data_IF_109811087005
#
_entry.id   IF_109811087005
#
_cell.length_a   1.000
_cell.length_b   1.000
_cell.length_c   1.000
_cell.angle_alpha   90.00
_cell.angle_beta   90.00
_cell.angle_gamma   90.00
#
_symmetry.space_group_name_H-M   'P 1'
#
loop_
_entity.id
_entity.type
_entity.pdbx_description
1 polymer ?
#
# COMPACT_ATOMS: atom_id res chain seq x y z
N UNK A 1 -10.95 17.15 -1.51
CA UNK A 1 -11.74 18.25 0.11
C UNK A 1 -12.97 17.08 -0.17
N UNK A 2 -13.80 16.87 -1.24
CA UNK A 2 -15.10 16.22 -1.41
C UNK A 2 -15.34 15.08 -1.20
N UNK A 3 -14.01 13.75 -1.64
CA UNK A 3 -14.16 12.84 -1.77
C UNK A 3 -14.75 12.26 -0.09
N UNK A 4 -13.63 13.09 0.92
CA UNK A 4 -13.83 12.66 2.11
C UNK A 4 -14.94 12.55 2.66
N UNK A 5 -16.26 13.14 2.24
CA UNK A 5 -17.22 13.86 2.87
C UNK A 5 -18.41 13.13 2.35
N UNK A 6 -18.38 12.08 1.40
CA UNK A 6 -19.24 11.56 0.68
C UNK A 6 -19.79 10.06 0.85
N UNK A 7 -19.04 9.31 1.89
CA UNK A 7 -19.49 8.12 2.16
C UNK A 7 -19.28 6.85 1.00
N UNK A 8 -18.10 7.45 0.36
CA UNK A 8 -17.45 6.93 -1.33
C UNK A 8 -16.71 5.74 -0.45
N UNK A 9 -16.96 4.94 -1.72
CA UNK A 9 -15.82 3.45 -1.56
C UNK A 9 -14.61 3.43 -2.32
N UNK A 10 -13.58 3.18 -1.88
CA UNK A 10 -12.10 3.16 -2.83
C UNK A 10 -11.25 1.94 -3.02
N UNK A 11 -11.00 1.47 -4.18
CA UNK A 11 -9.60 0.71 -4.25
C UNK A 11 -8.86 1.31 -5.29
N UNK A 12 -7.61 1.45 -4.31
CA UNK A 12 -6.18 1.83 -4.57
C UNK A 12 -5.81 0.31 -5.21
N UNK A 13 -5.58 0.35 -6.20
CA UNK A 13 -5.41 -0.83 -7.01
C UNK A 13 -3.63 -0.56 -7.76
N UNK A 14 -3.33 -1.78 -7.30
CA UNK A 14 -1.81 -1.80 -7.86
C UNK A 14 -1.13 -2.98 -7.78
N UNK A 15 0.15 -3.35 -8.65
CA UNK A 15 1.23 -4.53 -8.26
C UNK A 15 1.63 -4.08 -6.66
N UNK A 16 2.34 -5.66 -6.32
CA UNK A 16 2.93 -5.31 -4.76
C UNK A 16 4.35 -4.23 -5.06
N UNK A 17 4.13 -3.91 -4.00
CA UNK A 17 5.96 -2.52 -3.85
C UNK A 17 5.72 -1.31 -4.59
N UNK A 18 4.10 -1.28 -5.55
CA UNK A 18 4.34 0.64 -6.05
C UNK A 18 4.09 1.74 -5.28
N UNK A 19 3.94 1.33 -4.15
CA UNK A 19 3.73 2.27 -3.16
C UNK A 19 2.10 2.55 -2.56
N UNK A 20 1.42 1.74 -2.82
CA UNK A 20 0.16 1.74 -2.44
C UNK A 20 -0.23 1.85 -0.66
N UNK A 21 0.67 1.17 -0.07
CA UNK A 21 0.45 1.30 1.55
C UNK A 21 1.55 2.95 1.81
N UNK A 22 2.27 3.44 0.91
CA UNK A 22 3.23 4.70 1.40
C UNK A 22 1.74 6.09 1.26
N UNK A 23 1.27 5.60 0.34
CA UNK A 23 -0.04 6.70 -0.57
C UNK A 23 -0.89 6.83 0.22
N UNK A 24 -1.57 5.45 1.12
CA UNK A 24 -2.42 5.82 2.27
C UNK A 24 -1.31 6.92 3.60
N UNK A 25 -0.42 6.66 3.90
CA UNK A 25 0.14 6.99 4.86
C UNK A 25 0.31 8.39 4.40
N UNK A 26 0.65 9.03 3.57
CA UNK A 26 0.53 10.40 3.08
C UNK A 26 -0.59 11.19 2.95
N UNK A 27 -1.98 10.47 2.46
CA UNK A 27 -3.34 11.08 2.80
C UNK A 27 -3.87 11.08 4.30
N UNK A 28 -3.19 10.02 4.60
CA UNK A 28 -3.87 10.08 6.26
C UNK A 28 -2.89 11.91 7.01
N UNK A 29 -1.12 11.76 6.56
CA UNK A 29 -0.63 12.54 7.29
C UNK A 29 -0.94 13.93 6.17
N UNK A 30 -1.65 14.18 4.94
CA UNK A 30 -2.12 15.44 4.44
C UNK A 30 -3.28 15.11 5.63
N UNK A 31 -4.43 14.72 5.57
CA UNK A 31 -5.74 14.61 6.34
C UNK A 31 -5.21 15.85 7.77
N UNK A 32 -4.21 14.98 8.39
CA UNK A 32 -3.86 15.73 9.65
C UNK A 32 -3.45 17.06 9.46
N UNK A 33 -1.97 17.54 8.31
CA UNK A 33 -1.85 18.68 8.02
C UNK A 33 -3.26 20.41 7.66
N UNK A 34 -3.57 19.48 7.03
CA UNK A 34 -4.86 19.93 6.45
C UNK A 34 -6.43 20.68 7.68
N UNK A 35 -5.79 20.13 8.64
CA UNK A 35 -6.81 19.76 10.03
C UNK A 35 -8.28 19.19 9.34
N UNK A 36 -8.23 18.47 8.44
CA UNK A 36 -9.45 17.59 8.60
C UNK A 36 -10.42 16.97 9.17
N UNK A 37 -11.44 17.65 9.71
CA UNK A 37 -12.33 16.98 10.18
C UNK A 37 -13.14 15.72 10.45
N UNK A 38 -12.20 14.59 10.80
CA UNK A 38 -12.78 13.31 10.87
C UNK A 38 -12.22 12.31 11.73
N UNK A 39 -12.58 11.34 12.34
CA UNK A 39 -11.85 9.87 12.68
C UNK A 39 -11.31 9.47 11.82
N UNK A 40 -9.96 8.59 12.17
CA UNK A 40 -9.27 7.78 11.25
C UNK A 40 -9.28 6.54 12.04
N UNK A 41 -9.63 5.57 11.02
CA UNK A 41 -9.66 4.42 11.66
C UNK A 41 -8.57 3.43 10.43
N UNK A 42 -7.13 2.75 11.07
CA UNK A 42 -6.77 1.86 10.46
C UNK A 42 -6.55 0.76 10.23
N UNK A 43 -6.63 -0.12 9.47
CA UNK A 43 -6.80 -1.99 9.85
C UNK A 43 -5.82 -2.39 8.43
N UNK A 44 -4.63 -3.16 9.54
CA UNK A 44 -4.08 -3.82 8.07
C UNK A 44 -5.01 -5.17 7.95
N UNK A 45 -4.80 -5.67 7.00
CA UNK A 45 -5.65 -6.73 6.23
C UNK A 45 -4.21 -8.11 6.29
N UNK A 46 -5.04 -8.99 7.11
CA UNK A 46 -4.35 -10.22 7.17
C UNK A 46 -4.86 -11.40 6.81
N UNK A 47 -5.37 -11.90 8.03
CA UNK A 47 -6.27 -13.67 7.42
C UNK A 47 -7.50 -13.64 6.37
N UNK A 48 -8.54 -12.67 7.15
CA UNK A 48 -9.50 -12.09 6.71
C UNK A 48 -10.06 -11.19 7.66
N UNK A 49 -11.26 -10.33 7.20
CA UNK A 49 -11.52 -9.32 7.75
C UNK A 49 -11.91 -9.48 9.36
N UNK A 50 -12.27 -10.00 9.65
CA UNK A 50 -13.24 -10.49 11.40
C UNK A 50 -11.70 -10.41 11.94
N UNK A 51 -10.79 -10.99 11.71
CA UNK A 51 -9.48 -11.45 12.24
C UNK A 51 -9.05 -9.76 12.35
N UNK A 52 -8.41 -9.22 11.23
CA UNK A 52 -7.66 -7.87 11.30
C UNK A 52 -8.44 -6.88 11.58
N UNK A 53 -10.27 -6.99 11.62
CA UNK A 53 -10.38 -5.63 12.81
C UNK A 53 -10.42 -6.08 14.46
N UNK A 54 -10.67 -7.32 14.75
CA UNK A 54 -10.55 -7.64 16.14
C UNK A 54 -9.26 -7.13 16.81
N UNK A 55 -7.78 -7.23 15.55
CA UNK A 55 -6.27 -6.95 16.15
C UNK A 55 -6.35 -5.27 16.30
N UNK A 56 -7.38 -4.93 15.19
CA UNK A 56 -7.13 -3.20 15.27
C UNK A 56 -7.77 -2.40 16.03
N UNK A 57 -8.86 -2.62 16.52
CA UNK A 57 -9.96 -1.96 16.87
C UNK A 57 -9.70 -2.32 18.40
N UNK A 58 -9.31 -1.33 19.43
CA UNK A 58 -9.12 -1.72 20.71
C UNK A 58 -10.32 -1.42 22.01
N UNK A 59 -10.33 -1.72 22.88
CA UNK A 59 -11.59 -2.23 23.97
C UNK A 59 -12.73 -2.69 23.37
N UNK A 60 -12.46 -3.33 22.59
CA UNK A 60 -13.58 -4.00 22.56
C UNK A 60 -13.98 -5.60 22.97
N UNK A 61 -15.03 -5.81 23.64
CA UNK A 61 -15.30 -6.57 24.60
C UNK A 61 -16.12 -7.67 23.98
N UNK A 62 -16.46 -8.50 22.95
CA UNK A 62 -16.15 -9.19 22.69
C UNK A 62 -15.54 -10.46 22.63
N UNK A 63 -16.29 -11.60 23.38
CA UNK A 63 -15.64 -12.90 23.74
C UNK A 63 -14.74 -13.54 22.34
N UNK A 64 -15.75 -14.03 21.34
CA UNK A 64 -15.08 -13.98 20.04
C UNK A 64 -14.25 -13.12 19.04
N UNK A 65 -13.63 -13.65 17.57
CA UNK A 65 -13.24 -12.93 16.82
C UNK A 65 -14.42 -12.23 16.61
N UNK A 66 -15.79 -13.21 15.90
CA UNK A 66 -16.91 -12.48 14.89
C UNK A 66 -18.11 -11.47 15.55
N UNK A 67 -17.63 -11.34 17.03
CA UNK A 67 -18.29 -10.70 18.39
C UNK A 67 -17.62 -9.29 18.32
N UNK A 68 -16.54 -9.56 18.37
CA UNK A 68 -15.39 -8.05 18.32
C UNK A 68 -15.10 -7.93 16.92
N UNK A 69 -15.45 -8.21 15.26
CA UNK A 69 -15.84 -8.12 14.21
C UNK A 69 -17.16 -7.19 14.38
N UNK A 70 -17.80 -7.50 14.71
CA UNK A 70 -19.80 -6.62 14.65
C UNK A 70 -19.35 -5.79 15.37
N UNK A 71 -19.03 -5.67 16.59
CA UNK A 71 -18.43 -4.30 17.71
C UNK A 71 -18.23 -3.33 16.97
N UNK A 72 -17.19 -3.70 16.21
CA UNK A 72 -16.33 -2.61 15.03
C UNK A 72 -16.62 -2.40 14.33
N UNK A 73 -17.91 -2.67 13.59
CA UNK A 73 -18.61 -2.20 12.55
C UNK A 73 -19.53 -1.61 13.30
N UNK A 74 -20.26 -2.05 14.30
CA UNK A 74 -21.34 -1.49 14.74
C UNK A 74 -20.42 -0.01 15.22
N UNK A 75 -19.27 0.74 15.84
CA UNK A 75 -18.56 1.58 16.83
C UNK A 75 -18.15 2.31 14.91
N UNK A 76 -18.06 2.00 13.71
CA UNK A 76 -17.75 2.57 12.51
C UNK A 76 -19.19 2.99 11.96
N UNK A 77 -20.37 2.37 12.68
CA UNK A 77 -21.41 2.68 11.84
C UNK A 77 -22.44 3.75 12.64
N UNK A 78 -22.00 4.21 14.10
CA UNK A 78 -22.45 5.15 15.02
C UNK A 78 -22.14 6.45 14.26
N UNK A 79 -23.41 7.13 14.52
CA UNK A 79 -22.88 8.52 14.15
C UNK A 79 -22.99 9.44 14.65
N UNK A 80 -21.52 9.68 14.50
CA UNK A 80 -20.71 10.53 14.71
C UNK A 80 -20.91 12.34 14.75
N UNK A 81 -20.31 12.98 15.31
CA UNK A 81 -20.52 14.96 14.94
C UNK A 81 -19.14 14.67 13.82
N UNK A 82 -18.10 13.76 13.88
CA UNK A 82 -17.11 13.67 12.66
C UNK A 82 -17.23 12.63 11.97
N UNK A 83 -17.12 12.89 11.10
CA UNK A 83 -17.07 11.71 9.78
C UNK A 83 -16.09 10.93 9.69
N UNK A 84 -16.24 9.06 9.64
CA UNK A 84 -15.21 8.39 9.79
C UNK A 84 -14.62 8.16 8.47
N UNK A 85 -12.93 8.16 8.31
CA UNK A 85 -12.63 7.49 7.79
C UNK A 85 -11.95 6.30 7.78
N UNK A 86 -12.08 5.07 6.74
CA UNK A 86 -11.73 3.44 7.11
C UNK A 86 -10.20 3.69 6.14
N UNK A 87 -9.76 2.98 6.51
CA UNK A 87 -7.92 2.61 5.67
C UNK A 87 -7.96 1.15 6.07
N UNK A 88 -8.17 0.45 4.79
CA UNK A 88 -7.63 -1.08 4.81
C UNK A 88 -6.81 -0.94 3.79
N UNK A 89 -5.46 -1.92 4.31
CA UNK A 89 -4.50 -1.75 3.93
C UNK A 89 -4.18 -3.46 3.65
N UNK A 90 -3.72 -3.77 2.45
CA UNK A 90 -3.40 -5.01 1.80
C UNK A 90 -3.65 -6.04 1.50
N UNK A 91 -5.74 -5.68 1.42
CA UNK A 91 -6.65 -6.85 1.22
C UNK A 91 -6.63 -7.21 -0.51
N UNK A 92 -6.04 -8.41 -0.27
CA UNK A 92 -5.99 -9.11 -1.73
C UNK A 92 -7.08 -10.39 -1.82
N UNK A 93 -8.21 -10.95 -0.99
CA UNK A 93 -9.13 -11.84 -1.43
C UNK A 93 -10.38 -10.92 -1.50
N UNK A 94 -11.04 -11.91 -2.66
CA UNK A 94 -12.28 -11.74 -2.97
C UNK A 94 -13.48 -11.91 -1.84
N UNK A 95 -14.45 -11.42 -2.27
CA UNK A 95 -15.82 -12.05 -1.22
C UNK A 95 -16.39 -13.21 -1.05
N UNK A 96 -15.92 -14.44 -2.09
CA UNK A 96 -16.26 -16.00 -2.02
C UNK A 96 -14.92 -16.29 -0.97
N UNK A 97 -13.64 -15.38 -0.57
CA UNK A 97 -12.48 -15.79 0.22
C UNK A 97 -12.90 -15.28 1.41
N UNK A 98 -13.25 -14.26 1.32
CA UNK A 98 -13.84 -13.47 2.96
C UNK A 98 -15.13 -12.86 2.79
N UNK A 99 -16.04 -13.81 3.32
CA UNK A 99 -17.80 -13.24 2.94
C UNK A 99 -17.84 -11.95 4.14
N UNK A 100 -17.23 -11.39 4.98
CA UNK A 100 -17.12 -10.32 5.75
C UNK A 100 -17.28 -9.08 5.02
N UNK A 101 -16.03 -9.13 3.92
CA UNK A 101 -15.51 -7.96 2.76
C UNK A 101 -17.46 -7.39 2.20
N UNK A 102 -18.53 -7.46 2.21
CA UNK A 102 -19.57 -7.21 1.68
C UNK A 102 -20.58 -6.13 2.69
N UNK A 103 -20.25 -6.64 4.29
CA UNK A 103 -20.43 -6.01 5.41
C UNK A 103 -19.55 -3.99 4.99
N UNK A 104 -18.34 -4.18 4.34
CA UNK A 104 -17.89 -2.78 4.67
C UNK A 104 -18.56 -1.87 3.75
N UNK A 105 -19.69 -2.73 2.48
CA UNK A 105 -20.35 -1.68 1.39
C UNK A 105 -21.12 -0.85 2.12
N UNK A 106 -21.53 -1.41 3.02
CA UNK A 106 -22.98 -0.93 3.83
C UNK A 106 -22.74 -0.14 4.94
N UNK A 107 -21.48 0.23 5.32
CA UNK A 107 -20.66 1.54 6.45
C UNK A 107 -21.06 2.66 5.53
N UNK A 108 -21.39 3.37 6.65
CA UNK A 108 -21.67 4.65 6.28
C UNK A 108 -20.46 5.96 6.53
N UNK A 109 -19.16 5.29 6.57
CA UNK A 109 -18.14 5.98 6.41
C UNK A 109 -17.59 5.81 5.09
N UNK A 110 -16.38 6.85 4.79
CA UNK A 110 -15.71 6.43 4.02
C UNK A 110 -14.96 5.74 3.85
N UNK A 111 -14.14 4.49 2.56
CA UNK A 111 -13.33 3.64 2.95
C UNK A 111 -12.28 4.14 1.70
N UNK A 112 -10.91 3.80 2.34
CA UNK A 112 -10.01 3.32 1.10
C UNK A 112 -9.09 1.93 1.35
N UNK A 113 -9.34 1.14 0.55
CA UNK A 113 -9.01 -0.36 0.20
C UNK A 113 -7.67 -0.42 -0.28
N UNK A 114 -6.77 -0.86 0.38
CA UNK A 114 -5.63 -1.58 -1.16
C UNK A 114 -5.40 -2.56 -1.24
N UNK A 115 -5.61 -3.00 -2.67
CA UNK A 115 -5.11 -4.31 -2.87
C UNK A 115 -4.36 -4.57 -4.06
N UNK A 116 -4.09 -5.57 -4.68
CA UNK A 116 -3.44 -6.01 -6.18
C UNK A 116 -4.75 -6.40 -7.14
N UNK A 117 -5.97 -6.62 -6.81
CA UNK A 117 -7.17 -6.77 -7.10
C UNK A 117 -7.49 -5.59 -8.16
N UNK A 118 -7.66 -5.65 -9.77
CA UNK A 118 -8.15 -4.89 -10.52
C UNK A 118 -9.36 -4.41 -10.11
N UNK A 119 -10.23 -4.82 -9.14
CA UNK A 119 -11.37 -4.23 -9.24
C UNK A 119 -12.36 -5.25 -7.50
N UNK A 120 -12.80 -3.82 -7.20
CA UNK A 120 -13.99 -4.87 -6.27
C UNK A 120 -15.22 -4.20 -6.47
N UNK A 121 -16.09 -5.31 -5.87
CA UNK A 121 -17.55 -4.53 -6.37
C UNK A 121 -18.17 -3.62 -5.25
N UNK A 122 -19.00 -2.38 -5.78
CA UNK A 122 -18.90 -1.19 -5.00
C UNK A 122 -17.74 -0.59 -4.57
N UNK A 123 -16.87 -0.77 -5.60
CA UNK A 123 -15.83 -0.01 -5.15
C UNK A 123 -15.45 1.08 -6.40
N UNK A 124 -14.98 2.38 -6.27
CA UNK A 124 -14.53 3.08 -7.31
C UNK A 124 -12.81 2.83 -7.67
N UNK A 125 -12.74 1.92 -8.34
CA UNK A 125 -10.96 1.84 -8.38
C UNK A 125 -9.86 2.75 -8.64
N UNK A 126 -8.96 3.11 -8.12
CA UNK A 126 -7.75 4.03 -8.59
C UNK A 126 -6.32 3.30 -8.54
N UNK A 127 -6.52 2.84 -10.14
CA UNK A 127 -4.78 2.47 -10.23
C UNK A 127 -4.22 3.30 -10.43
N UNK A 128 -2.86 2.53 -9.07
CA UNK A 128 -1.53 3.51 -9.62
C UNK A 128 -0.52 3.03 -10.62
N UNK A 129 0.14 3.65 -11.67
CA UNK A 129 0.83 4.10 -12.57
C UNK A 129 2.29 4.09 -11.83
N UNK A 130 3.28 3.09 -12.32
CA UNK A 130 4.74 3.05 -12.01
C UNK A 130 5.35 4.57 -12.24
N UNK A 131 5.78 5.29 -10.86
CA UNK A 131 6.39 6.70 -11.02
C UNK A 131 7.12 6.60 -11.88
N UNK A 132 7.19 8.01 -12.33
CA UNK A 132 8.44 8.89 -13.12
C UNK A 132 9.49 8.66 -12.82
N UNK A 133 10.49 8.23 -13.54
CA UNK A 133 11.87 8.31 -13.30
C UNK A 133 12.68 9.61 -12.23
N UNK A 134 12.38 10.39 -12.53
CA UNK A 134 12.76 10.89 -11.26
C UNK A 134 12.20 10.41 -10.31
N UNK A 135 10.96 10.60 -10.15
CA UNK A 135 11.38 9.84 -8.44
C UNK A 135 11.33 8.64 -7.87
N UNK A 136 11.69 7.89 -9.53
CA UNK A 136 12.50 6.57 -8.98
C UNK A 136 13.92 7.01 -8.81
N UNK A 137 14.40 7.23 -9.25
CA UNK A 137 15.87 8.21 -9.02
C UNK A 137 15.67 8.82 -7.25
N UNK A 138 14.86 9.25 -7.40
CA UNK A 138 14.74 10.08 -5.76
C UNK A 138 14.58 8.36 -4.89
N UNK A 139 13.66 7.65 -5.07
CA UNK A 139 13.60 6.42 -4.78
C UNK A 139 15.28 5.53 -3.78
N UNK A 140 15.75 6.10 -4.93
CA UNK A 140 17.42 5.25 -4.96
C UNK A 140 17.91 5.90 -4.25
N UNK A 141 17.90 6.87 -4.23
CA UNK A 141 18.88 7.89 -3.61
C UNK A 141 18.54 7.92 -2.27
N UNK A 142 17.36 7.66 -1.84
CA UNK A 142 17.10 8.25 -0.25
C UNK A 142 17.43 7.09 0.44
N UNK A 143 17.73 6.08 -0.31
CA UNK A 143 18.07 4.58 0.52
C UNK A 143 19.76 4.22 -0.23
N UNK A 144 20.26 4.94 -0.98
CA UNK A 144 21.90 4.70 -1.20
C UNK A 144 22.39 5.61 -0.20
N UNK A 145 22.87 5.14 1.06
CA UNK A 145 23.56 6.53 1.93
C UNK A 145 24.64 6.91 1.46
N UNK A 146 24.95 7.57 -0.22
CA UNK A 146 25.81 8.38 -0.48
C UNK A 146 25.23 9.06 -1.41
N UNK A 147 26.42 10.22 -1.74
CA UNK A 147 26.46 10.66 -2.78
C UNK A 147 26.95 10.60 -3.82
N UNK A 148 25.48 10.50 -5.42
CA UNK A 148 26.18 9.67 -6.08
C UNK A 148 26.99 10.10 -6.81
N UNK A 149 28.18 10.07 -7.47
CA UNK A 149 29.02 10.47 -8.36
C UNK A 149 28.17 10.78 -9.99
N UNK A 150 29.20 11.38 -10.48
CA UNK A 150 28.46 11.50 -11.62
C UNK A 150 28.56 10.42 -12.70
N UNK A 151 29.32 9.64 -12.59
CA UNK A 151 29.10 8.05 -13.17
C UNK A 151 28.28 7.00 -12.97
N UNK A 152 27.94 7.64 -11.95
CA UNK A 152 27.07 6.20 -10.86
C UNK A 152 25.32 7.04 -11.12
N UNK A 153 25.34 8.60 -11.74
CA UNK A 153 24.21 8.95 -12.19
C UNK A 153 23.92 8.58 -13.93
N UNK A 154 24.75 8.67 -14.27
CA UNK A 154 24.42 7.82 -15.56
C UNK A 154 24.05 6.52 -15.76
N UNK A 155 24.74 5.58 -15.22
CA UNK A 155 24.69 4.38 -14.63
C UNK A 155 22.98 4.12 -14.12
N UNK A 156 22.87 5.09 -13.19
CA UNK A 156 20.96 4.73 -12.41
C UNK A 156 20.35 5.31 -14.01
N UNK A 157 20.30 5.80 -14.17
CA UNK A 157 19.64 6.48 -15.38
C UNK A 157 19.50 5.49 -16.62
N UNK A 158 20.77 4.79 -17.26
CA UNK A 158 20.67 3.58 -17.92
C UNK A 158 19.94 2.47 -16.86
N UNK A 159 20.02 2.21 -15.92
CA UNK A 159 19.49 1.35 -15.29
C UNK A 159 17.91 1.38 -15.34
N UNK A 160 17.02 2.54 -15.17
CA UNK A 160 16.03 3.08 -15.29
C UNK A 160 15.36 3.03 -16.63
N UNK A 161 16.05 2.74 -17.92
CA UNK A 161 15.44 2.60 -19.17
C UNK A 161 15.00 0.94 -19.23
N UNK A 162 15.80 0.14 -18.32
CA UNK A 162 15.12 -1.49 -18.10
C UNK A 162 13.61 -1.46 -17.29
N UNK A 163 12.60 -2.34 -17.80
CA UNK A 163 11.59 -2.11 -17.08
C UNK A 163 11.08 -2.64 -15.92
N UNK A 164 12.30 -3.21 -15.76
CA UNK A 164 12.55 -4.50 -14.48
C UNK A 164 12.51 -2.95 -13.15
N UNK A 165 13.67 -2.50 -13.66
CA UNK A 165 14.20 -1.67 -12.61
C UNK A 165 12.94 0.24 -12.55
N UNK A 166 12.04 -0.20 -13.01
CA UNK A 166 10.76 1.46 -13.32
C UNK A 166 9.85 0.60 -12.05
N UNK A 167 10.48 -0.07 -11.14
CA UNK A 167 9.56 -0.46 -10.01
C UNK A 167 10.14 0.21 -9.09
N UNK A 168 9.18 0.64 -7.74
CA UNK A 168 9.40 1.63 -6.69
C UNK A 168 10.67 0.91 -5.61
N UNK A 169 9.84 -0.58 -5.08
CA UNK A 169 10.80 -1.57 -4.30
C UNK A 169 11.49 -2.00 -4.75
N UNK A 170 12.21 -2.18 -6.19
CA UNK A 170 13.51 -2.88 -6.86
C UNK A 170 14.48 -1.88 -6.50
N UNK A 171 13.78 -0.45 -6.74
CA UNK A 171 14.80 0.55 -6.43
C UNK A 171 15.40 1.36 -4.99
N UNK A 172 14.49 0.67 -4.58
CA UNK A 172 14.50 1.16 -2.91
C UNK A 172 15.78 -0.31 -2.36
N UNK A 173 15.88 -1.41 -2.99
CA UNK A 173 16.52 -2.79 -2.78
C UNK A 173 18.17 -2.41 -2.91
N UNK A 174 17.55 -2.37 -4.17
CA UNK A 174 18.91 -1.51 -5.04
C UNK A 174 20.12 -0.30 -4.39
N UNK A 175 19.07 0.32 -4.03
CA UNK A 175 19.58 1.56 -3.17
C UNK A 175 20.17 1.11 -1.86
N UNK A 176 19.69 0.08 -1.02
CA UNK A 176 19.69 -0.51 0.36
C UNK A 176 21.37 -1.09 -0.11
N UNK A 177 21.42 -2.36 -0.45
CA UNK A 177 22.34 -3.44 -1.51
C UNK A 177 23.48 -2.30 -1.64
N UNK A 178 23.44 -1.49 -2.98
CA UNK A 178 24.62 -0.50 -3.15
C UNK A 178 25.08 -0.25 -1.77
N UNK A 179 24.50 0.59 -0.50
CA UNK A 179 25.40 0.91 0.64
C UNK A 179 25.88 -0.33 1.21
N UNK A 180 25.92 -1.41 1.01
CA UNK A 180 26.49 -2.51 1.42
C UNK A 180 27.39 -3.16 0.49
N UNK A 181 27.64 -3.12 -0.26
CA UNK A 181 28.53 -4.14 -1.81
C UNK A 181 29.35 -2.43 -2.49
N UNK A 182 29.53 -1.29 -1.18
CA UNK A 182 30.63 -0.07 -1.35
C UNK A 182 30.51 0.59 -3.28
N UNK A 183 29.54 0.13 -3.58
CA UNK A 183 29.16 0.37 -4.87
C UNK A 183 30.13 0.04 -6.14
N UNK A 184 30.13 -1.50 -6.35
CA UNK A 184 30.35 -2.05 -7.17
C UNK A 184 29.37 -2.76 -8.02
N UNK A 185 28.62 -2.12 -8.80
CA UNK A 185 27.28 -1.96 -9.53
C UNK A 185 27.40 -3.30 -10.38
N UNK A 186 28.27 -3.09 -10.93
CA UNK A 186 28.30 -4.48 -11.84
C UNK A 186 27.92 -5.88 -11.04
N UNK A 187 28.04 -6.22 -9.64
CA UNK A 187 28.06 -7.69 -8.92
C UNK A 187 26.43 -6.94 -8.72
N UNK A 188 25.80 -6.03 -8.46
CA UNK A 188 24.98 -5.43 -8.25
C UNK A 188 23.75 -5.83 -9.09
N UNK A 189 23.79 -5.73 -10.42
CA UNK A 189 23.36 -5.22 -11.52
C UNK A 189 22.75 -7.44 -11.82
N UNK A 190 24.06 -7.67 -11.60
CA UNK A 190 24.16 -9.09 -11.90
C UNK A 190 23.42 -10.30 -10.67
N UNK A 191 23.53 -9.62 -9.96
CA UNK A 191 22.93 -10.66 -8.50
C UNK A 191 20.92 -9.65 -8.65
N UNK A 192 20.89 -8.70 -9.07
CA UNK A 192 19.70 -8.54 -9.34
C UNK A 192 19.26 -9.03 -10.65
N UNK A 193 19.49 -9.35 -11.38
CA UNK A 193 18.99 -10.08 -12.78
C UNK A 193 18.88 -11.85 -12.08
N UNK A 194 19.90 -12.26 -11.71
CA UNK A 194 19.97 -13.66 -11.55
C UNK A 194 18.80 -13.95 -10.30
N UNK A 195 18.47 -13.07 -9.54
CA UNK A 195 17.25 -13.61 -8.37
C UNK A 195 16.23 -12.79 -8.90
N UNK A 196 16.32 -11.95 -9.89
CA UNK A 196 15.06 -11.25 -10.14
C UNK A 196 13.65 -11.97 -9.94
N UNK A 197 13.56 -13.18 -9.78
CA UNK A 197 12.34 -14.03 -10.18
C UNK A 197 12.24 -14.28 -8.34
N UNK A 198 13.16 -14.65 -7.52
CA UNK A 198 12.88 -14.85 -6.17
C UNK A 198 11.89 -13.75 -5.62
N UNK A 199 12.71 -12.27 -5.57
CA UNK A 199 12.30 -11.29 -5.52
C UNK A 199 10.89 -10.83 -6.41
N UNK A 200 10.81 -11.03 -7.24
CA UNK A 200 9.43 -11.13 -8.27
C UNK A 200 8.27 -11.69 -7.35
N UNK A 201 8.98 -12.62 -6.94
CA UNK A 201 7.99 -13.94 -6.44
C UNK A 201 7.14 -13.45 -4.89
N UNK A 202 8.66 -12.99 -3.72
CA UNK A 202 7.79 -12.71 -2.78
C UNK A 202 7.32 -11.00 -2.53
N UNK A 203 7.50 -10.61 -3.65
CA UNK A 203 6.86 -9.18 -3.76
C UNK A 203 4.94 -9.32 -4.80
N UNK A 204 5.20 -10.55 -5.28
CA UNK A 204 3.82 -10.84 -6.16
C UNK A 204 3.82 -9.96 -7.62
N UNK A 205 5.12 -9.80 -7.97
CA UNK A 205 5.30 -9.24 -9.41
C UNK A 205 4.94 -10.20 -10.56
N UNK A 206 5.28 -11.57 -10.28
CA UNK A 206 5.28 -12.27 -11.25
C UNK A 206 3.72 -12.85 -11.76
N UNK A 207 2.89 -12.31 -11.43
CA UNK A 207 1.67 -12.71 -11.61
C UNK A 207 0.99 -11.26 -12.58
N UNK A 208 2.11 -11.12 -13.58
CA UNK A 208 2.30 -9.84 -13.96
C UNK A 208 2.24 -10.11 -15.52
N UNK A 209 3.34 -11.14 -15.77
CA UNK A 209 3.79 -11.46 -17.28
C UNK A 209 3.05 -12.80 -17.30
#
# INVERSE_FOLDING_TARGET
KEMFFNSGKYLISGIGGIGKTELMRQLVSWMEQEEVKCRIAAVQYEENLAASFSRSFLNLTGESVEERFHESIYHLSEEHQEKTVLFLDNMNHTEEEDPYLSELKDLPCTIFVTSRQKHLDGFTTFGIKAPQKSALSLIFRDNYNKILSREEKDRLSRLLEKEIFQHPLTLKLLGKAGTYYFGNWDYLEEELQNNWNDVAEESGLIDMY
#
